data_IF_715410198790
#
_entry.id   IF_715410198790
#
_cell.length_a   1.000
_cell.length_b   1.000
_cell.length_c   1.000
_cell.angle_alpha   90.00
_cell.angle_beta   90.00
_cell.angle_gamma   90.00
#
_symmetry.space_group_name_H-M   'P 1'
#
loop_
_entity.id
_entity.type
_entity.pdbx_description
1 polymer ?
#
# COMPACT_ATOMS: atom_id res chain seq x y z
N UNK A 1 3.45 10.85 -7.40
CA UNK A 1 2.82 9.39 -6.77
C UNK A 1 3.46 9.00 -5.67
N UNK A 2 2.18 9.14 -4.57
CA UNK A 2 3.04 9.36 -3.41
C UNK A 2 3.79 8.24 -2.54
N UNK A 3 4.07 6.81 -2.73
CA UNK A 3 5.00 6.09 -3.04
C UNK A 3 6.63 6.44 -3.40
N UNK A 4 6.07 6.51 -4.59
CA UNK A 4 7.42 6.85 -5.23
C UNK A 4 8.31 8.03 -4.77
N UNK A 5 7.68 9.09 -4.14
CA UNK A 5 7.91 10.48 -3.24
C UNK A 5 8.13 9.86 -2.16
N UNK A 6 7.82 9.13 -1.56
CA UNK A 6 8.48 8.73 0.05
C UNK A 6 9.48 8.01 -0.04
N UNK A 7 9.65 7.22 -1.15
CA UNK A 7 11.00 6.13 -1.12
C UNK A 7 12.14 7.01 -1.77
N UNK A 8 11.73 7.96 -2.62
CA UNK A 8 13.05 8.96 -2.89
C UNK A 8 13.81 9.90 -1.71
N UNK A 9 12.63 10.22 -0.76
CA UNK A 9 12.57 11.33 0.48
C UNK A 9 13.13 10.44 1.17
N UNK A 10 12.95 8.66 1.62
CA UNK A 10 14.19 8.02 2.57
C UNK A 10 15.53 7.80 1.83
N UNK A 11 15.81 7.55 0.82
CA UNK A 11 16.87 7.73 0.33
C UNK A 11 17.67 9.21 0.23
N UNK A 12 16.93 10.16 0.20
CA UNK A 12 17.72 11.59 0.76
C UNK A 12 17.79 11.42 1.80
N UNK A 13 17.44 10.90 2.89
CA UNK A 13 17.94 10.53 4.29
C UNK A 13 18.66 9.52 4.44
N UNK A 14 19.23 8.61 3.81
CA UNK A 14 20.16 7.97 3.97
C UNK A 14 19.47 6.50 4.64
N UNK A 15 18.34 6.19 4.23
CA UNK A 15 17.52 4.89 4.58
C UNK A 15 18.57 3.41 3.94
N UNK A 16 17.49 2.33 4.53
CA UNK A 16 18.29 1.55 3.27
C UNK A 16 17.41 1.31 2.28
N UNK A 17 17.72 0.41 1.21
CA UNK A 17 17.51 0.40 -0.13
C UNK A 17 16.40 -0.09 0.02
N UNK A 18 16.20 -1.10 0.71
CA UNK A 18 15.29 -2.20 1.59
C UNK A 18 14.15 -1.83 1.50
N UNK A 19 14.19 -0.76 2.24
CA UNK A 19 12.97 -0.13 3.13
C UNK A 19 12.41 0.74 2.22
N UNK A 20 13.58 1.81 1.26
CA UNK A 20 13.01 2.50 0.22
C UNK A 20 11.98 1.88 -0.90
N UNK A 21 12.65 0.58 -1.21
CA UNK A 21 11.43 -0.49 -2.06
C UNK A 21 10.42 -0.81 -1.48
N UNK A 22 10.27 -0.98 -0.36
CA UNK A 22 9.00 -1.44 0.48
C UNK A 22 8.15 -0.39 0.32
N UNK A 23 8.34 0.90 0.37
CA UNK A 23 7.64 2.05 0.64
C UNK A 23 7.42 2.25 -1.00
N UNK A 24 8.28 2.42 -1.73
CA UNK A 24 8.15 2.65 -3.63
C UNK A 24 6.77 1.87 -4.04
N UNK A 25 6.92 0.45 -3.28
CA UNK A 25 5.99 -0.64 -3.43
C UNK A 25 4.65 -1.00 -3.08
N UNK A 26 4.60 0.27 -1.55
CA UNK A 26 3.16 -0.22 -0.82
C UNK A 26 1.95 0.43 -1.84
N UNK A 27 0.95 -0.11 -1.07
CA UNK A 27 -0.55 0.19 -1.17
C UNK A 27 -0.97 0.41 -2.48
N UNK A 28 -0.79 -0.55 -3.40
CA UNK A 28 -0.71 -0.99 -4.86
C UNK A 28 -0.51 0.15 -5.43
N UNK A 29 1.17 0.47 -5.38
CA UNK A 29 1.94 1.13 -6.41
C UNK A 29 1.74 0.72 -7.64
N UNK A 30 1.94 -0.29 -7.98
CA UNK A 30 1.79 -1.44 -9.05
C UNK A 30 1.05 -0.55 -9.73
N UNK A 31 -1.07 -0.40 -9.43
CA UNK A 31 -1.74 0.05 -10.62
C UNK A 31 -1.71 1.30 -10.14
N UNK A 32 -1.43 2.32 -9.57
CA UNK A 32 -1.99 3.54 -9.77
C UNK A 32 -0.03 4.01 -10.86
N UNK A 33 1.09 3.09 -10.33
CA UNK A 33 2.24 3.48 -11.57
C UNK A 33 1.73 3.19 -13.03
N UNK A 34 0.99 2.24 -13.78
CA UNK A 34 0.39 1.90 -14.98
C UNK A 34 -0.91 2.94 -14.87
N UNK A 35 -1.41 3.33 -14.56
CA UNK A 35 -2.82 4.60 -14.41
C UNK A 35 -1.87 5.47 -14.84
N UNK A 36 -0.80 6.06 -14.39
CA UNK A 36 -0.18 7.34 -14.68
C UNK A 36 1.26 7.16 -15.66
N UNK A 37 1.64 6.05 -16.08
CA UNK A 37 2.39 5.88 -16.98
C UNK A 37 4.21 5.96 -16.32
N UNK A 38 4.23 5.63 -14.89
CA UNK A 38 5.09 5.43 -14.19
C UNK A 38 5.80 4.15 -13.94
N UNK A 39 5.67 3.36 -14.61
CA UNK A 39 5.79 1.86 -15.10
C UNK A 39 7.71 1.33 -14.45
N UNK A 40 8.17 2.20 -15.56
CA UNK A 40 9.17 2.44 -15.33
C UNK A 40 10.26 2.69 -14.43
N UNK A 41 9.69 3.81 -13.57
CA UNK A 41 9.87 4.39 -12.54
C UNK A 41 10.06 3.28 -11.48
N UNK A 42 9.23 3.16 -11.06
CA UNK A 42 8.49 1.66 -10.37
C UNK A 42 9.47 0.84 -10.41
N UNK A 43 10.04 0.08 -11.45
CA UNK A 43 10.62 -0.87 -11.68
C UNK A 43 12.02 -1.00 -10.94
N UNK A 44 12.52 0.37 -11.36
CA UNK A 44 13.86 0.83 -10.42
C UNK A 44 13.83 0.33 -9.00
N UNK A 45 12.64 0.05 -8.28
CA UNK A 45 12.66 -0.41 -6.92
C UNK A 45 12.86 -2.22 -6.74
N UNK A 46 13.75 -2.92 -6.04
CA UNK A 46 13.37 -4.56 -6.41
C UNK A 46 11.65 -4.61 -5.29
N UNK A 47 10.81 -5.55 -5.87
CA UNK A 47 9.78 -5.58 -5.28
C UNK A 47 9.89 -6.56 -4.38
N UNK A 48 9.39 -6.63 -2.82
CA UNK A 48 9.65 -7.90 -2.12
C UNK A 48 8.10 -8.46 -1.74
N UNK A 49 7.81 -9.36 -2.42
CA UNK A 49 6.49 -10.14 -1.37
C UNK A 49 6.95 -10.52 -0.64
N UNK A 50 7.00 -10.81 0.72
CA UNK A 50 6.86 -10.48 2.02
C UNK A 50 5.57 -10.77 3.01
N UNK A 51 5.98 -10.79 4.44
CA UNK A 51 5.06 -10.60 5.85
C UNK A 51 5.37 -9.16 6.20
N UNK A 52 6.14 -8.67 5.40
CA UNK A 52 6.44 -6.92 6.07
C UNK A 52 5.86 -6.06 4.98
N UNK A 53 5.71 -6.50 3.40
CA UNK A 53 5.19 -5.87 2.75
C UNK A 53 3.91 -6.37 2.77
N UNK A 54 3.12 -7.29 2.88
CA UNK A 54 1.58 -7.23 3.23
C UNK A 54 1.49 -6.46 4.89
N UNK A 55 1.96 -6.42 5.25
CA UNK A 55 1.51 -5.60 6.85
C UNK A 55 1.68 -3.92 6.70
N UNK A 56 2.98 -3.71 5.69
CA UNK A 56 2.62 -2.44 5.21
C UNK A 56 1.61 -2.13 4.50
N UNK A 57 1.10 -3.16 3.63
CA UNK A 57 -0.19 -2.56 2.93
C UNK A 57 -1.48 -2.31 3.63
N UNK A 58 -1.23 -3.05 4.37
CA UNK A 58 -2.48 -3.70 5.02
C UNK A 58 -2.39 -1.90 6.09
N UNK A 59 -1.48 -2.17 6.79
CA UNK A 59 -1.37 -0.63 8.14
C UNK A 59 -1.71 0.94 6.95
N UNK A 60 -1.74 1.12 5.82
CA UNK A 60 -1.77 2.42 4.79
C UNK A 60 -3.24 2.15 4.97
N UNK A 61 -3.53 0.73 3.90
CA UNK A 61 -5.03 0.33 3.53
C UNK A 61 -6.11 0.63 4.87
N UNK A 62 -5.90 0.37 5.37
CA UNK A 62 -6.15 1.48 6.75
C UNK A 62 -6.55 2.30 7.92
N UNK A 63 -5.50 2.97 7.61
CA UNK A 63 -5.39 4.28 8.13
C UNK A 63 -5.38 5.61 7.35
N UNK A 64 -6.45 6.49 7.74
CA UNK A 64 -6.21 7.78 7.23
C UNK A 64 -5.60 8.73 7.38
N UNK A 65 -5.41 9.90 6.72
CA UNK A 65 -4.88 10.93 6.54
C UNK A 65 -4.62 11.52 7.47
N UNK A 66 -5.51 11.66 8.75
CA UNK A 66 -5.14 11.95 10.23
C UNK A 66 -4.81 11.13 11.35
N UNK A 67 -4.39 9.74 10.53
CA UNK A 67 -3.94 8.86 11.61
C UNK A 67 -5.11 7.60 12.23
N UNK A 68 -6.20 7.93 11.69
CA UNK A 68 -7.49 7.36 12.63
C UNK A 68 -7.62 6.08 11.66
N UNK A 69 -8.12 5.28 12.48
CA UNK A 69 -8.00 4.13 12.22
C UNK A 69 -9.66 3.31 11.29
N UNK A 70 -9.52 3.18 10.23
CA UNK A 70 -10.55 2.55 9.56
C UNK A 70 -10.39 0.79 8.99
N UNK A 71 -12.11 0.65 9.21
CA UNK A 71 -11.73 -0.79 8.04
C UNK A 71 -11.68 -0.44 6.54
N UNK A 72 -11.16 -1.53 5.56
CA UNK A 72 -11.02 -1.17 4.36
C UNK A 72 -11.91 -0.97 3.62
N UNK A 73 -13.11 -1.15 3.57
CA UNK A 73 -14.07 -0.82 2.81
C UNK A 73 -14.49 0.71 3.24
N UNK A 74 -14.60 1.34 4.34
CA UNK A 74 -14.65 2.62 4.74
C UNK A 74 -13.12 3.27 4.33
N UNK A 75 -12.28 2.95 4.34
CA UNK A 75 -11.02 3.10 4.01
C UNK A 75 -11.19 3.52 2.58
N UNK A 76 -11.49 2.78 1.86
CA UNK A 76 -11.66 2.57 0.16
C UNK A 76 -12.79 3.90 0.03
N UNK A 77 -13.95 3.72 0.32
CA UNK A 77 -14.79 4.84 0.01
C UNK A 77 -14.49 5.98 0.52
N UNK A 78 -13.94 6.41 1.33
CA UNK A 78 -13.05 7.56 1.62
C UNK A 78 -12.35 7.94 0.86
N UNK A 79 -11.55 7.15 0.01
CA UNK A 79 -10.56 7.97 -0.67
C UNK A 79 -11.36 7.70 -2.33
N UNK A 80 -12.67 6.88 -2.38
CA UNK A 80 -13.11 7.10 -3.67
C UNK A 80 -13.59 8.41 -3.62
N UNK A 81 -13.96 8.90 -2.56
CA UNK A 81 -14.73 10.23 -2.27
C UNK A 81 -13.32 11.29 -2.44
N UNK A 82 -12.65 11.54 -1.66
CA UNK A 82 -12.13 12.25 -2.08
C UNK A 82 -11.44 12.31 -3.00
N UNK A 83 -11.02 11.92 -4.01
CA UNK A 83 -10.35 12.18 -5.17
C UNK A 83 -11.22 12.20 -6.34
N UNK A 84 -11.50 12.98 -7.48
CA UNK A 84 -11.94 13.55 -8.50
C UNK A 84 -12.33 12.19 -9.33
N UNK A 85 -13.66 11.30 -9.53
CA UNK A 85 -14.15 10.05 -10.43
C UNK A 85 -13.24 9.54 -11.65
N UNK A 86 -13.09 10.36 -12.03
CA UNK A 86 -12.00 10.04 -13.37
C UNK A 86 -10.12 10.00 -13.40
N UNK A 87 -9.76 10.14 -11.99
CA UNK A 87 -8.72 10.80 -11.33
C UNK A 87 -7.95 9.36 -11.50
N UNK A 88 -6.57 9.05 -11.70
CA UNK A 88 -5.86 8.03 -11.79
C UNK A 88 -5.80 7.09 -10.37
N UNK A 89 -6.02 7.61 -9.48
CA UNK A 89 -6.30 6.95 -7.77
C UNK A 89 -7.32 6.48 -7.79
N UNK A 90 -8.79 6.67 -8.61
CA UNK A 90 -9.56 6.33 -8.43
C UNK A 90 -9.64 4.95 -9.49
N UNK A 91 -8.96 4.65 -10.63
CA UNK A 91 -9.36 3.90 -11.10
C UNK A 91 -8.16 2.66 -11.14
N UNK A 92 -7.31 2.90 -10.19
CA UNK A 92 -5.98 2.30 -9.59
C UNK A 92 -6.74 1.47 -8.70
N UNK A 93 -7.57 1.89 -7.75
CA UNK A 93 -8.20 1.59 -6.39
C UNK A 93 -9.01 0.88 -6.52
N UNK A 94 -9.85 1.34 -7.42
CA UNK A 94 -11.25 0.42 -8.23
C UNK A 94 -10.39 -0.92 -8.71
N UNK A 95 -9.67 -1.06 -9.78
CA UNK A 95 -8.77 -2.09 -9.65
C UNK A 95 -8.05 -2.74 -8.57
N UNK A 96 -7.09 -2.34 -8.00
CA UNK A 96 -6.32 -3.19 -6.76
C UNK A 96 -7.10 -3.51 -5.92
N UNK A 97 -8.28 -3.51 -5.68
CA UNK A 97 -9.40 -3.75 -4.17
C UNK A 97 -9.32 -4.87 -4.13
N UNK A 98 -9.47 -6.12 -5.05
CA UNK A 98 -8.95 -7.80 -4.69
C UNK A 98 -7.86 -8.18 -4.20
N UNK A 99 -6.75 -7.20 -5.13
CA UNK A 99 -5.61 -7.74 -4.26
C UNK A 99 -5.23 -6.70 -3.02
N UNK A 100 -5.67 -5.94 -2.62
CA UNK A 100 -5.75 -5.09 -1.59
C UNK A 100 -6.07 -5.97 0.17
N UNK A 101 -7.76 -6.23 -0.79
CA UNK A 101 -8.74 -7.08 0.23
C UNK A 101 -7.93 -8.50 0.68
N UNK A 102 -7.44 -9.33 -0.24
CA UNK A 102 -6.55 -10.50 -0.19
C UNK A 102 -4.90 -10.18 0.96
N UNK A 103 -4.43 -9.21 0.31
CA UNK A 103 -3.50 -8.98 1.63
C UNK A 103 -3.30 -8.09 2.66
N UNK A 104 -4.75 -8.27 2.72
CA UNK A 104 -5.19 -7.41 4.68
C UNK A 104 -5.61 -8.93 5.06
N UNK A 105 -6.24 -10.06 4.38
CA UNK A 105 -6.86 -10.65 5.06
C UNK A 105 -5.12 -12.02 5.45
N UNK A 106 -4.42 -12.00 4.38
CA UNK A 106 -3.15 -12.75 4.23
C UNK A 106 -2.58 -12.26 5.94
N UNK A 107 -2.52 -10.84 5.77
CA UNK A 107 -2.12 -10.32 7.26
C UNK A 107 -2.53 -10.69 8.39
N UNK A 108 -4.19 -10.43 8.54
CA UNK A 108 -4.73 -10.57 10.10
C UNK A 108 -5.37 -11.94 10.44
N UNK A 109 -4.94 -13.03 9.19
CA UNK A 109 -4.71 -14.63 9.49
C UNK A 109 -3.60 -14.83 9.65
N UNK A 110 -2.14 -14.09 9.52
CA UNK A 110 -1.03 -14.35 10.59
C UNK A 110 -1.17 -13.78 11.91
N UNK A 111 -1.49 -12.64 12.06
CA UNK A 111 -2.06 -12.35 13.26
C UNK A 111 -2.55 -13.12 14.04
N UNK A 112 -3.79 -13.47 13.96
CA UNK A 112 -4.53 -14.41 14.29
C UNK A 112 -3.45 -15.41 14.85
N UNK A 113 -3.11 -16.24 13.88
CA UNK A 113 -2.22 -17.12 14.07
C UNK A 113 -1.40 -17.33 15.05
N UNK A 114 -0.67 -16.36 15.48
CA UNK A 114 0.41 -15.76 16.53
C UNK A 114 0.01 -15.25 17.48
N UNK A 115 -1.50 -15.39 17.91
CA UNK A 115 -2.03 -14.96 18.89
C UNK A 115 -3.31 -16.02 19.55
N UNK A 116 -2.81 -17.36 18.85
CA UNK A 116 -3.61 -18.51 19.76
C UNK A 116 -2.35 -19.27 20.20
N UNK A 117 -1.03 -18.92 20.77
CA UNK A 117 0.10 -19.72 21.20
C UNK A 117 0.08 -19.28 22.99
N UNK A 118 -0.55 -18.51 23.24
CA UNK A 118 -1.21 -18.48 24.82
C UNK A 118 -2.18 -18.94 25.35
N UNK A 119 -2.12 -20.32 25.44
CA UNK A 119 -3.15 -21.27 26.42
C UNK A 119 -2.63 -22.51 27.06
#
# INVERSE_FOLDING_TARGET
MHQLNGAQHLVHLGYSDRLCALVAHHSAATFEAEERGLVTELSKWPREESRLADALWMADMTTGPAGERFDYPARLGEILTRYEPCSPVVRAMTRARPTVEATIERTRSRLRATGCADG
#
